data_IF_330576162467
#
_entry.id   IF_330576162467
#
_cell.length_a   1.000
_cell.length_b   1.000
_cell.length_c   1.000
_cell.angle_alpha   90.00
_cell.angle_beta   90.00
_cell.angle_gamma   90.00
#
_symmetry.space_group_name_H-M   'P 1'
#
loop_
_entity.id
_entity.type
_entity.pdbx_description
1 polymer ?
#
# COMPACT_ATOMS: atom_id res chain seq x y z
N UNK A 1 8.16 -6.52 -54.65
CA UNK A 1 8.42 -5.41 -53.56
C UNK A 1 6.85 -5.21 -52.20
N UNK A 2 6.27 -6.53 -52.20
CA UNK A 2 4.87 -6.47 -51.35
C UNK A 2 4.53 -7.73 -50.71
N UNK A 3 5.33 -8.72 -50.07
CA UNK A 3 5.33 -9.41 -48.89
C UNK A 3 5.43 -9.51 -47.93
N UNK A 4 6.71 -8.33 -47.50
CA UNK A 4 7.27 -7.89 -46.34
C UNK A 4 6.46 -6.83 -45.56
N UNK A 5 5.78 -5.85 -46.64
CA UNK A 5 4.58 -5.11 -45.99
C UNK A 5 3.42 -5.75 -45.39
N UNK A 6 3.12 -7.29 -45.93
CA UNK A 6 1.61 -7.04 -45.19
C UNK A 6 2.10 -8.59 -43.82
N UNK A 7 3.22 -8.51 -43.23
CA UNK A 7 3.68 -9.46 -42.46
C UNK A 7 3.56 -8.29 -41.44
N UNK A 8 4.64 -7.26 -41.54
CA UNK A 8 4.84 -5.65 -40.63
C UNK A 8 2.93 -5.34 -40.70
N UNK A 9 2.08 -5.00 -41.57
CA UNK A 9 0.54 -5.33 -41.03
C UNK A 9 0.08 -6.02 -40.57
N UNK A 10 0.29 -6.97 -40.20
CA UNK A 10 -0.48 -8.23 -39.55
C UNK A 10 0.28 -8.04 -37.95
N UNK A 11 1.21 -7.93 -37.82
CA UNK A 11 2.16 -7.63 -36.87
C UNK A 11 1.54 -6.71 -36.28
N UNK A 12 1.58 -5.44 -36.99
CA UNK A 12 0.88 -4.36 -36.08
C UNK A 12 -0.64 -4.68 -35.96
N UNK A 13 -1.44 -5.07 -36.51
CA UNK A 13 -2.65 -5.36 -36.35
C UNK A 13 -3.32 -6.02 -35.11
N UNK A 14 -1.99 -7.39 -35.00
CA UNK A 14 -2.08 -8.68 -33.79
C UNK A 14 -1.41 -7.71 -32.35
N UNK A 15 -0.74 -6.52 -32.65
CA UNK A 15 -0.09 -5.20 -31.08
C UNK A 15 -1.45 -4.59 -30.77
N UNK A 16 -2.39 -3.53 -31.97
CA UNK A 16 -3.68 -3.49 -31.23
C UNK A 16 -4.92 -4.16 -30.78
N UNK A 17 -4.87 -5.45 -30.99
CA UNK A 17 -5.67 -6.26 -30.50
C UNK A 17 -5.48 -6.87 -29.16
N UNK A 18 -4.75 -6.67 -28.26
CA UNK A 18 -4.40 -7.17 -27.15
C UNK A 18 -4.41 -6.34 -25.95
N UNK A 19 -5.03 -4.75 -25.64
CA UNK A 19 -5.13 -4.20 -24.88
C UNK A 19 -6.69 -4.50 -24.81
N UNK A 20 -6.57 -5.65 -23.69
CA UNK A 20 -7.90 -5.84 -23.08
C UNK A 20 -8.23 -4.72 -21.97
N UNK A 21 -9.63 -3.74 -22.40
CA UNK A 21 -9.66 -3.01 -20.79
C UNK A 21 -10.31 -4.39 -19.79
N UNK A 22 -9.59 -4.59 -18.75
CA UNK A 22 -9.96 -5.36 -17.84
C UNK A 22 -11.07 -4.43 -17.22
N UNK A 23 -12.33 -4.19 -17.32
CA UNK A 23 -13.07 -3.63 -16.12
C UNK A 23 -13.32 -4.73 -15.21
N UNK A 24 -12.49 -5.01 -14.30
CA UNK A 24 -12.82 -5.68 -12.83
C UNK A 24 -13.69 -4.95 -12.42
N UNK A 25 -15.13 -4.90 -12.53
CA UNK A 25 -16.30 -5.19 -11.63
C UNK A 25 -16.87 -6.64 -11.36
N UNK A 26 -15.57 -7.27 -10.51
CA UNK A 26 -15.77 -8.28 -9.29
C UNK A 26 -16.62 -8.15 -8.31
N UNK A 27 -17.82 -7.95 -8.93
CA UNK A 27 -19.35 -8.24 -7.84
C UNK A 27 -18.75 -9.30 -6.97
N UNK A 28 -17.83 -9.49 -6.17
CA UNK A 28 -17.65 -10.51 -5.13
C UNK A 28 -18.56 -10.87 -4.70
N UNK A 29 -19.23 -12.39 -4.74
CA UNK A 29 -20.47 -13.05 -4.15
C UNK A 29 -20.76 -12.16 -2.45
N UNK A 30 -22.02 -12.66 -2.02
CA UNK A 30 -21.98 -12.17 -0.68
C UNK A 30 -21.44 -13.36 0.40
N UNK A 31 -21.20 -14.28 0.08
CA UNK A 31 -20.67 -15.53 0.69
C UNK A 31 -18.98 -15.35 0.84
N UNK A 32 -18.66 -14.43 -0.52
CA UNK A 32 -17.02 -14.10 -0.56
C UNK A 32 -16.45 -12.48 0.20
N UNK A 33 -17.75 -11.81 0.75
CA UNK A 33 -17.46 -10.81 1.27
C UNK A 33 -17.63 -11.38 2.94
N UNK A 34 -18.68 -12.37 3.24
CA UNK A 34 -18.70 -13.17 4.44
C UNK A 34 -17.41 -13.79 4.62
N UNK A 35 -16.30 -14.07 4.39
CA UNK A 35 -15.37 -14.88 4.77
C UNK A 35 -13.94 -14.11 3.81
N UNK A 36 -14.64 -12.88 3.78
CA UNK A 36 -13.25 -11.87 4.24
C UNK A 36 -12.46 -11.79 5.10
N UNK A 37 -13.15 -11.07 6.14
CA UNK A 37 -12.88 -11.14 7.97
C UNK A 37 -12.31 -12.15 8.40
N UNK A 38 -12.52 -13.01 8.12
CA UNK A 38 -12.15 -14.46 8.70
C UNK A 38 -10.47 -14.50 8.02
N UNK A 39 -10.55 -14.75 6.50
CA UNK A 39 -9.22 -14.64 5.79
C UNK A 39 -8.18 -13.57 6.17
N UNK A 40 -8.92 -12.40 5.82
CA UNK A 40 -7.56 -11.52 6.40
C UNK A 40 -7.45 -11.43 7.82
N UNK A 41 -8.10 -11.96 8.71
CA UNK A 41 -7.76 -11.60 10.15
C UNK A 41 -6.39 -12.92 10.44
N UNK A 42 -6.99 -14.24 9.60
CA UNK A 42 -5.69 -15.26 9.46
C UNK A 42 -4.91 -15.23 8.91
N UNK A 43 -4.73 -14.47 7.85
CA UNK A 43 -3.41 -13.53 7.10
C UNK A 43 -2.72 -12.93 8.31
N UNK A 44 -3.51 -11.85 8.17
CA UNK A 44 -2.70 -10.96 9.93
C UNK A 44 -2.30 -11.71 10.79
N UNK A 45 -2.52 -12.87 11.11
CA UNK A 45 -1.72 -13.55 12.41
C UNK A 45 -0.52 -14.60 11.88
N UNK A 46 -0.52 -14.52 10.70
CA UNK A 46 0.49 -15.34 9.95
C UNK A 46 1.80 -14.87 10.58
N UNK A 47 2.97 -15.50 11.12
CA UNK A 47 4.29 -15.39 11.76
C UNK A 47 5.03 -14.33 11.37
N UNK A 48 4.79 -14.37 9.20
CA UNK A 48 6.07 -13.38 8.78
C UNK A 48 5.46 -12.31 9.19
N UNK A 49 3.60 -12.12 8.83
CA UNK A 49 2.55 -10.39 9.09
C UNK A 49 3.14 -9.91 10.64
N UNK A 50 2.68 -11.13 11.29
CA UNK A 50 3.06 -10.68 12.86
C UNK A 50 4.49 -10.13 13.80
N UNK A 51 5.18 -10.70 13.27
CA UNK A 51 6.08 -10.45 13.46
C UNK A 51 7.18 -9.28 12.73
N UNK A 52 6.68 -8.95 11.27
CA UNK A 52 6.94 -7.82 11.08
C UNK A 52 6.61 -6.23 11.63
N UNK A 53 4.96 -6.75 11.88
CA UNK A 53 4.31 -5.58 12.54
C UNK A 53 5.16 -5.40 14.31
N UNK A 54 5.65 -6.77 14.84
CA UNK A 54 6.18 -6.29 16.20
C UNK A 54 7.30 -5.83 16.04
N UNK A 55 8.40 -5.78 14.62
CA UNK A 55 9.47 -5.27 14.58
C UNK A 55 9.43 -3.72 14.26
N UNK A 56 8.20 -3.48 13.40
CA UNK A 56 7.92 -2.14 13.29
C UNK A 56 7.89 -1.17 14.18
N UNK A 57 6.62 -1.62 15.30
CA UNK A 57 6.30 -0.89 16.43
C UNK A 57 7.50 -1.10 17.99
N UNK A 58 8.29 -1.94 17.80
CA UNK A 58 9.65 -2.00 18.45
C UNK A 58 10.44 -0.48 18.08
N UNK A 59 10.76 -0.49 17.08
CA UNK A 59 11.55 0.40 16.15
C UNK A 59 10.85 1.87 16.66
N UNK A 60 9.62 1.86 16.59
CA UNK A 60 9.12 2.94 16.89
C UNK A 60 8.88 3.41 18.37
N UNK A 61 8.89 2.50 19.04
CA UNK A 61 8.78 2.32 20.43
C UNK A 61 10.15 2.50 20.91
N UNK A 62 11.03 2.09 20.10
CA UNK A 62 12.80 2.60 21.14
C UNK A 62 13.06 3.97 20.70
N UNK A 63 12.47 4.77 19.67
CA UNK A 63 13.08 5.99 19.32
C UNK A 63 11.71 6.67 19.02
N UNK A 64 11.08 6.97 20.43
CA UNK A 64 10.22 8.03 20.33
C UNK A 64 9.69 9.66 20.01
N UNK A 65 9.45 10.08 19.28
CA UNK A 65 9.55 11.05 18.76
C UNK A 65 8.30 12.39 18.74
N UNK A 66 8.73 13.50 18.92
CA UNK A 66 7.43 14.87 19.60
C UNK A 66 6.79 15.14 18.37
N UNK A 67 5.85 15.61 18.43
CA UNK A 67 4.98 16.32 17.54
C UNK A 67 5.44 17.26 16.31
N UNK A 68 5.30 16.97 15.17
CA UNK A 68 6.20 17.64 13.94
C UNK A 68 7.64 17.18 13.81
N UNK A 69 8.22 16.41 14.66
CA UNK A 69 9.38 16.00 15.02
C UNK A 69 9.91 14.88 14.55
N UNK A 70 8.95 14.13 14.26
CA UNK A 70 9.43 12.72 13.71
C UNK A 70 9.71 12.34 12.58
N UNK A 71 10.61 12.89 12.41
CA UNK A 71 11.73 12.74 10.76
C UNK A 71 11.71 11.04 10.92
N UNK A 72 11.78 10.34 11.54
CA UNK A 72 12.90 9.01 11.62
C UNK A 72 11.54 7.81 11.74
N UNK A 73 10.37 7.88 12.14
CA UNK A 73 9.22 7.66 12.00
C UNK A 73 8.21 7.70 10.68
N UNK A 74 8.40 8.93 10.24
CA UNK A 74 7.83 9.05 9.28
C UNK A 74 8.94 8.72 7.74
N UNK A 75 10.10 8.75 8.26
CA UNK A 75 11.48 8.04 7.22
C UNK A 75 10.63 6.33 6.92
N UNK A 76 10.44 6.09 8.12
CA UNK A 76 10.29 4.56 8.01
C UNK A 76 8.99 4.25 7.32
N UNK A 77 8.07 5.13 7.74
CA UNK A 77 6.91 4.25 6.87
C UNK A 77 7.09 4.87 5.91
N UNK A 78 7.55 5.93 4.89
CA UNK A 78 7.70 5.72 3.24
C UNK A 78 8.58 4.71 2.97
N UNK A 79 9.83 4.41 3.42
CA UNK A 79 10.47 3.02 2.98
C UNK A 79 10.32 1.52 3.59
N UNK A 80 8.92 1.78 4.28
CA UNK A 80 8.01 0.81 4.33
C UNK A 80 6.81 0.67 3.25
N UNK A 81 6.61 1.53 2.85
CA UNK A 81 5.14 2.17 1.73
C UNK A 81 6.28 1.57 0.33
N UNK A 82 7.58 2.16 0.11
CA UNK A 82 8.84 1.90 -0.90
C UNK A 82 8.58 0.72 -0.99
N UNK A 83 8.81 -0.60 -0.30
CA UNK A 83 9.12 -1.82 -0.43
C UNK A 83 7.46 -2.62 -0.54
N UNK A 84 6.61 -2.16 -0.13
CA UNK A 84 5.40 -2.70 -0.33
C UNK A 84 4.79 -1.97 -2.20
N UNK A 85 5.49 -0.94 -2.45
CA UNK A 85 5.05 -0.46 -3.79
C UNK A 85 3.44 0.42 -3.98
N UNK A 86 3.74 1.03 -1.92
CA UNK A 86 2.52 1.95 -2.12
C UNK A 86 2.82 3.11 -2.73
N UNK A 87 2.54 3.84 -3.49
CA UNK A 87 2.64 4.83 -3.63
C UNK A 87 2.16 6.37 -2.66
N UNK A 88 2.54 6.94 -2.53
CA UNK A 88 2.11 8.60 -1.43
C UNK A 88 2.40 9.50 -1.77
N UNK A 89 2.26 10.69 -0.92
CA UNK A 89 2.50 11.95 -1.05
C UNK A 89 3.67 12.74 0.31
N UNK A 90 4.35 12.98 -0.05
CA UNK A 90 5.23 13.71 1.73
C UNK A 90 5.85 15.01 0.82
N UNK A 91 5.98 15.76 1.53
CA UNK A 91 5.66 16.23 3.17
C UNK A 91 4.16 16.55 2.62
N UNK A 92 3.42 16.47 3.91
CA UNK A 92 1.86 16.79 4.17
C UNK A 92 2.34 17.63 6.16
N UNK A 93 1.84 18.58 6.09
CA UNK A 93 2.06 18.90 7.33
C UNK A 93 3.54 18.53 8.20
N UNK A 94 4.45 18.88 7.65
CA UNK A 94 5.91 18.60 7.85
C UNK A 94 6.44 16.96 7.89
N UNK A 95 5.66 16.47 8.13
CA UNK A 95 6.54 15.01 8.76
C UNK A 95 5.35 14.09 7.91
N UNK A 96 3.81 14.28 8.11
CA UNK A 96 2.66 13.34 7.75
C UNK A 96 3.07 12.74 6.30
N UNK A 97 2.68 11.68 5.81
CA UNK A 97 2.42 10.69 4.86
C UNK A 97 1.21 10.11 4.42
N UNK A 98 0.59 10.04 3.10
CA UNK A 98 -0.80 9.98 2.58
C UNK A 98 -0.63 8.52 1.31
N UNK A 99 -0.58 7.44 1.63
CA UNK A 99 -0.26 6.30 1.14
C UNK A 99 -2.07 6.08 -0.32
N UNK A 100 -1.77 6.06 -0.97
CA UNK A 100 -3.06 5.53 -1.83
C UNK A 100 -2.75 3.64 -2.30
N UNK A 101 -3.93 3.17 -2.51
CA UNK A 101 -4.25 1.84 -2.30
C UNK A 101 -5.46 1.91 -3.07
N UNK A 102 -5.52 1.03 -4.30
CA UNK A 102 -6.49 0.84 -5.18
C UNK A 102 -6.61 1.55 -6.88
N UNK A 103 -7.60 1.49 -6.94
CA UNK A 103 -8.03 2.13 -8.52
C UNK A 103 -7.50 3.29 -8.86
N UNK A 104 -7.14 4.17 -7.92
CA UNK A 104 -7.29 5.54 -8.17
C UNK A 104 -8.27 6.69 -8.43
N UNK A 105 -9.40 5.83 -8.42
CA UNK A 105 -10.93 6.30 -9.03
C UNK A 105 -12.01 6.47 -7.38
N UNK A 106 -12.95 7.34 -7.44
CA UNK A 106 -14.02 7.47 -6.47
C UNK A 106 -14.92 5.93 -6.59
N UNK A 107 -14.79 6.01 -5.21
CA UNK A 107 -15.61 6.38 -3.93
C UNK A 107 -13.67 5.99 -3.23
N UNK A 108 -13.65 6.95 -2.50
CA UNK A 108 -12.24 7.17 -1.62
C UNK A 108 -12.74 6.78 -0.17
N UNK A 109 -11.34 5.86 0.42
CA UNK A 109 -12.04 5.24 2.25
C UNK A 109 -10.93 5.85 2.71
N UNK A 110 -10.72 6.13 3.58
CA UNK A 110 -9.63 6.63 4.44
C UNK A 110 -9.29 5.96 5.92
N UNK A 111 -8.00 5.79 5.80
CA UNK A 111 -7.77 5.18 7.56
C UNK A 111 -6.42 5.77 8.15
N UNK A 112 -6.38 6.52 8.84
CA UNK A 112 -5.59 7.34 9.37
C UNK A 112 -5.32 6.72 10.81
N UNK A 113 -3.60 6.80 10.96
CA UNK A 113 -2.95 6.86 12.17
C UNK A 113 -1.87 7.73 12.40
N UNK A 114 -2.04 8.28 13.60
CA UNK A 114 -0.98 9.34 14.59
C UNK A 114 0.61 8.57 14.89
N UNK A 115 1.77 8.78 14.95
CA UNK A 115 3.06 8.88 14.61
C UNK A 115 3.23 9.59 15.86
N UNK A 116 2.96 10.69 16.54
CA UNK A 116 3.61 11.07 17.68
C UNK A 116 3.47 10.45 19.02
N UNK A 117 4.89 10.54 19.37
CA UNK A 117 4.97 10.29 21.24
C UNK A 117 4.54 11.13 22.14
N UNK A 118 4.53 11.46 23.49
CA UNK A 118 4.37 12.18 24.23
C UNK A 118 5.81 11.74 25.07
N UNK A 119 6.12 13.62 25.49
CA UNK A 119 7.56 13.66 26.25
C UNK A 119 6.83 13.43 27.62
N UNK A 120 7.38 11.46 27.92
CA UNK A 120 7.69 11.38 29.04
C UNK A 120 8.41 10.25 29.39
N UNK A 121 8.72 9.57 30.64
CA UNK A 121 10.02 8.23 30.72
C UNK A 121 8.73 7.35 30.38
N UNK A 122 9.63 6.82 29.06
CA UNK A 122 8.91 5.17 28.95
C UNK A 122 9.28 4.20 29.82
N UNK A 123 8.69 3.49 31.03
CA UNK A 123 8.96 2.38 31.52
C UNK A 123 9.17 0.99 31.16
N UNK A 124 10.24 0.48 30.52
CA UNK A 124 10.40 -0.86 29.82
C UNK A 124 9.73 -1.83 30.78
N UNK A 125 8.54 -2.44 30.30
CA UNK A 125 7.90 -3.52 31.11
C UNK A 125 8.48 -4.62 30.48
#
# INVERSE_FOLDING_TARGET
>A
MGFFSWISLLFNLCMLLSTKPTSSNAFLSKEAFAEIPSKFFDLAKRPEVFEYMVNIRRVIHENPELGFEEFGTSKLIRNELDKLGIPYKYPIAVTGVVGYIGSGKSPFVAIRADMDALAMQVVNI
#
